data_IF_187789025939
#
_entry.id   IF_187789025939
#
_cell.length_a   1.000
_cell.length_b   1.000
_cell.length_c   1.000
_cell.angle_alpha   90.00
_cell.angle_beta   90.00
_cell.angle_gamma   90.00
#
_symmetry.space_group_name_H-M   'P 1'
#
loop_
_entity.id
_entity.type
_entity.pdbx_description
1 polymer ?
#
# COMPACT_ATOMS: atom_id res chain seq x y z
N UNK A 1 -9.38 -12.69 -14.73
CA UNK A 1 -9.97 -11.60 -14.92
C UNK A 1 -9.57 -10.43 -14.62
N UNK A 2 -9.55 -9.35 -15.49
CA UNK A 2 -8.85 -8.46 -15.71
C UNK A 2 -9.30 -7.15 -14.85
N UNK A 3 -8.49 -7.00 -14.54
CA UNK A 3 -8.75 -5.78 -12.72
C UNK A 3 -8.81 -4.54 -14.20
N UNK A 4 -9.83 -4.28 -14.12
CA UNK A 4 -10.11 -2.44 -14.89
C UNK A 4 -9.82 -1.83 -13.93
N UNK A 5 -8.85 -0.71 -14.57
CA UNK A 5 -8.49 0.44 -13.68
C UNK A 5 -9.08 0.63 -12.90
N UNK A 6 -10.39 1.06 -12.87
CA UNK A 6 -11.39 1.87 -12.21
C UNK A 6 -11.61 0.64 -10.58
N UNK A 7 -11.40 -0.30 -10.93
CA UNK A 7 -11.05 -1.42 -9.43
C UNK A 7 -10.06 -1.10 -8.94
N UNK A 8 -9.10 -0.82 -9.89
CA UNK A 8 -8.01 -0.37 -9.07
C UNK A 8 -7.76 1.31 -8.39
N UNK A 9 -8.64 1.83 -8.85
CA UNK A 9 -8.77 3.30 -8.27
C UNK A 9 -9.96 2.96 -7.00
N UNK A 10 -10.77 2.40 -7.12
CA UNK A 10 -11.24 2.34 -6.07
C UNK A 10 -11.03 1.47 -4.94
N UNK A 11 -10.10 0.49 -5.06
CA UNK A 11 -9.52 -0.16 -3.88
C UNK A 11 -8.09 0.99 -3.39
N UNK A 12 -7.50 1.99 -4.39
CA UNK A 12 -6.36 2.25 -3.62
C UNK A 12 -7.18 3.63 -2.63
N UNK A 13 -8.76 4.00 -3.12
CA UNK A 13 -9.48 4.89 -2.55
C UNK A 13 -9.66 4.46 -1.08
N UNK A 14 -9.98 3.42 -0.88
CA UNK A 14 -10.79 2.56 0.19
C UNK A 14 -9.41 2.20 1.40
N UNK A 15 -8.06 2.18 0.70
CA UNK A 15 -6.79 1.63 1.17
C UNK A 15 -6.13 3.31 1.74
N UNK A 16 -6.44 4.12 1.09
CA UNK A 16 -6.13 5.56 1.01
C UNK A 16 -6.95 5.95 2.61
N UNK A 17 -8.33 5.71 2.86
CA UNK A 17 -9.07 5.78 3.27
C UNK A 17 -8.86 5.30 4.74
N UNK A 18 -8.80 3.71 4.88
CA UNK A 18 -8.49 3.08 5.70
C UNK A 18 -7.10 3.22 6.35
N UNK A 19 -5.72 3.83 5.33
CA UNK A 19 -4.75 4.42 5.98
C UNK A 19 -4.17 5.82 5.53
N UNK A 20 -4.44 7.26 6.04
CA UNK A 20 -4.26 8.25 5.38
C UNK A 20 -2.89 8.93 5.42
N UNK A 21 -2.19 7.66 6.35
CA UNK A 21 -0.79 8.40 5.80
C UNK A 21 0.28 7.09 4.98
N UNK A 22 -0.63 6.86 4.34
CA UNK A 22 0.50 5.49 3.72
C UNK A 22 0.27 5.87 1.96
N UNK A 23 1.13 5.97 1.32
CA UNK A 23 1.07 6.10 -0.08
C UNK A 23 0.94 4.82 -1.07
N UNK A 24 0.25 4.59 -1.89
CA UNK A 24 -0.07 2.72 -2.44
C UNK A 24 -0.14 3.75 -3.71
N UNK A 25 0.46 2.60 -4.60
CA UNK A 25 1.06 2.51 -5.50
C UNK A 25 0.64 1.29 -6.56
N UNK A 26 0.14 1.34 -7.34
CA UNK A 26 0.23 -0.03 -8.41
C UNK A 26 0.93 0.23 -9.49
N UNK A 27 1.56 -0.83 -9.86
CA UNK A 27 2.67 -0.84 -11.16
C UNK A 27 1.43 -1.64 -12.50
N UNK A 28 1.96 -1.19 -13.97
CA UNK A 28 1.05 -2.01 -14.24
C UNK A 28 1.64 -3.39 -14.85
N UNK A 29 2.23 -3.38 -14.06
CA UNK A 29 2.39 -5.93 -13.69
C UNK A 29 0.98 -6.65 -13.14
N UNK A 30 0.25 -4.77 -12.57
CA UNK A 30 -0.22 -5.74 -10.90
C UNK A 30 0.52 -5.41 -9.75
N UNK A 31 1.20 -5.08 -9.54
CA UNK A 31 1.99 -5.37 -8.38
C UNK A 31 1.81 -4.01 -7.16
N UNK A 32 1.29 -4.54 -6.80
CA UNK A 32 0.89 -3.28 -5.66
C UNK A 32 1.80 -3.18 -4.49
N UNK A 33 1.92 -1.55 -4.10
CA UNK A 33 3.40 -0.92 -3.46
C UNK A 33 2.86 -0.06 -2.51
N UNK A 34 2.93 -0.38 -1.10
CA UNK A 34 2.70 1.22 -0.18
C UNK A 34 4.15 1.54 0.75
N UNK A 35 3.64 2.71 0.58
CA UNK A 35 4.87 3.54 1.23
C UNK A 35 4.76 4.58 2.31
N UNK A 36 4.65 4.28 3.97
CA UNK A 36 4.70 5.78 4.60
C UNK A 36 4.87 7.00 4.58
N UNK A 37 4.44 7.81 4.41
CA UNK A 37 4.78 8.85 4.45
C UNK A 37 5.08 10.06 5.98
N UNK A 38 5.44 11.09 6.35
CA UNK A 38 6.71 12.17 5.80
C UNK A 38 7.90 11.05 5.49
N UNK A 39 8.55 11.11 4.67
CA UNK A 39 9.66 10.89 4.79
C UNK A 39 10.93 11.34 4.88
N UNK A 40 11.36 11.77 6.65
CA UNK A 40 12.77 11.82 6.99
C UNK A 40 13.72 10.49 6.15
N UNK A 41 14.90 10.52 5.46
CA UNK A 41 15.21 9.77 5.31
C UNK A 41 15.78 8.96 6.34
N UNK A 42 16.06 9.24 7.15
CA UNK A 42 16.63 7.92 8.37
C UNK A 42 15.58 6.97 8.88
N UNK A 43 14.53 7.30 8.13
CA UNK A 43 13.44 6.26 8.60
C UNK A 43 12.95 5.31 7.25
N UNK A 44 13.68 5.30 5.97
CA UNK A 44 13.41 4.74 5.20
C UNK A 44 14.25 3.20 5.56
N UNK A 45 13.97 2.78 6.56
CA UNK A 45 14.29 0.94 7.39
C UNK A 45 13.20 0.44 6.77
N UNK A 46 13.46 -1.15 6.19
CA UNK A 46 12.61 -2.10 5.94
C UNK A 46 11.00 -2.12 5.88
N UNK A 47 10.88 -1.63 7.07
CA UNK A 47 9.46 -1.83 7.96
C UNK A 47 9.07 -0.70 7.64
N UNK A 48 9.02 0.78 6.58
CA UNK A 48 7.96 1.61 6.01
C UNK A 48 7.45 1.06 5.17
N UNK A 49 7.79 -0.13 4.21
CA UNK A 49 6.77 -0.35 2.98
C UNK A 49 6.70 -1.61 2.85
N UNK A 50 5.39 -1.56 2.10
CA UNK A 50 4.56 -2.96 2.46
C UNK A 50 4.73 -3.28 0.40
N UNK A 51 5.19 -4.44 -0.19
CA UNK A 51 4.79 -4.94 -1.26
C UNK A 51 3.99 -5.96 -1.25
N UNK A 52 2.86 -6.37 -2.27
CA UNK A 52 1.98 -7.32 -2.63
C UNK A 52 1.48 -7.43 -4.37
N UNK A 53 1.61 -8.54 -4.12
CA UNK A 53 0.84 -9.07 -5.92
C UNK A 53 -0.99 -8.92 -5.68
N UNK A 54 -1.54 -8.39 -4.67
CA UNK A 54 -2.80 -8.76 -4.79
C UNK A 54 -3.41 -7.70 -3.76
N UNK A 55 -4.47 -6.71 -3.81
CA UNK A 55 -4.49 -5.23 -2.69
C UNK A 55 -5.31 -5.76 -1.54
N UNK A 56 -5.30 -7.14 -1.27
CA UNK A 56 -5.68 -7.90 -0.08
C UNK A 56 -4.35 -8.11 0.93
N UNK A 57 -3.71 -8.61 -0.07
CA UNK A 57 -2.40 -9.13 0.38
C UNK A 57 -1.45 -7.94 0.98
N UNK A 58 -1.52 -6.34 0.24
CA UNK A 58 -0.91 -5.47 0.28
C UNK A 58 -1.55 -4.74 1.85
N UNK A 59 -2.74 -4.64 2.11
CA UNK A 59 -4.12 -4.36 3.32
C UNK A 59 -3.12 -5.00 4.20
N UNK A 60 -3.08 -6.54 4.16
CA UNK A 60 -2.30 -7.47 5.44
C UNK A 60 -1.03 -6.74 5.77
N UNK A 61 -0.29 -6.41 5.18
CA UNK A 61 0.83 -6.49 5.12
C UNK A 61 1.19 -4.34 5.70
N UNK A 62 0.35 -3.67 5.51
CA UNK A 62 0.35 -2.45 5.91
C UNK A 62 -0.45 -2.43 7.52
N UNK A 63 -1.27 -3.32 8.03
CA UNK A 63 -2.10 -3.37 8.97
C UNK A 63 -1.08 -4.46 9.90
N UNK A 64 -0.26 -5.02 9.28
CA UNK A 64 0.83 -5.70 10.26
C UNK A 64 2.07 -4.72 10.63
N UNK A 65 2.44 -4.17 9.58
CA UNK A 65 2.74 -3.09 10.34
C UNK A 65 3.03 -2.00 10.88
N UNK A 66 1.44 -1.68 10.71
CA UNK A 66 0.97 -0.10 11.77
C UNK A 66 1.29 -0.70 13.20
N UNK A 67 0.71 -2.29 13.13
CA UNK A 67 0.30 -3.09 14.49
C UNK A 67 1.65 -3.03 15.30
N UNK A 68 2.17 -3.15 14.67
CA UNK A 68 3.77 -2.94 14.93
C UNK A 68 4.56 -2.36 16.03
N UNK A 69 3.24 -1.26 15.99
CA UNK A 69 3.70 0.19 16.75
C UNK A 69 2.74 0.28 18.06
#
# INVERSE_FOLDING_TARGET
MNTTTDDVERVKAELRNEFPGWSIIVTDRGRWWATRGPLVREELNEQASADADTPEGLAERIRAVTRQR
#
